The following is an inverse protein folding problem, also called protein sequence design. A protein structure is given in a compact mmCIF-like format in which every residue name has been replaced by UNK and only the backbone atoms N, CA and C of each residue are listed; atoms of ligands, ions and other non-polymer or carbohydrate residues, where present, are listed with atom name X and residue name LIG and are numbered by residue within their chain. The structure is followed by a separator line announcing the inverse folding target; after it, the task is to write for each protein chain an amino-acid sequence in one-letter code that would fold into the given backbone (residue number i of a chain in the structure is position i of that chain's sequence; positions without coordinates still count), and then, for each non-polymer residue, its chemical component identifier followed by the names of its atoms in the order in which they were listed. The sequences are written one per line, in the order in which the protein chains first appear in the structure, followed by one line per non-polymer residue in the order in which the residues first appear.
data_IF_679847105833
#
_entry.id   IF_679847105833
#
_cell.length_a   1.000
_cell.length_b   1.000
_cell.length_c   1.000
_cell.angle_alpha   90.00
_cell.angle_beta   90.00
_cell.angle_gamma   90.00
#
_symmetry.space_group_name_H-M   'P 1'
#
loop_
_entity.id
_entity.type
_entity.pdbx_description
1 polymer ?
#
# COMPACT_ATOMS: atom_id res chain seq x y z
N UNK A 1 6.28 28.94 -6.60
CA UNK A 1 6.59 27.60 -5.50
C UNK A 1 5.90 27.69 -4.27
N UNK A 2 6.47 28.84 -3.55
CA UNK A 2 6.04 28.95 -2.09
C UNK A 2 4.66 29.26 -1.80
N UNK A 3 3.60 29.73 -2.62
CA UNK A 3 2.48 29.98 -2.28
C UNK A 3 1.85 28.45 -2.84
N UNK A 4 2.09 27.33 -3.18
CA UNK A 4 1.70 26.06 -3.48
C UNK A 4 2.05 25.43 -1.95
N UNK A 5 3.53 25.34 -2.04
CA UNK A 5 3.46 24.82 -0.32
C UNK A 5 2.69 25.24 0.79
N UNK A 6 1.98 26.40 0.52
CA UNK A 6 1.45 27.07 1.91
C UNK A 6 0.33 26.62 1.29
N UNK A 7 -0.08 26.77 0.21
CA UNK A 7 -1.87 26.37 0.12
C UNK A 7 -1.59 24.69 0.64
N UNK A 8 -0.81 23.84 0.34
CA UNK A 8 -1.04 22.21 0.46
C UNK A 8 -0.73 21.75 1.85
N UNK A 9 -0.03 22.73 2.48
CA UNK A 9 -0.12 23.25 4.14
C UNK A 9 -1.41 23.39 5.04
N UNK A 10 -1.81 24.69 4.27
CA UNK A 10 -3.22 25.16 4.64
C UNK A 10 -4.53 23.91 4.57
N UNK A 11 -4.55 23.57 3.31
CA UNK A 11 -5.32 21.95 3.03
C UNK A 11 -5.30 21.16 3.85
N UNK A 12 -3.73 20.83 3.87
CA UNK A 12 -3.50 19.61 4.82
C UNK A 12 -4.00 19.45 6.50
N UNK A 13 -3.43 20.77 7.20
CA UNK A 13 -4.62 21.44 8.77
C UNK A 13 -5.38 21.77 8.70
N UNK A 14 -6.38 22.05 7.66
CA UNK A 14 -7.90 22.50 7.52
C UNK A 14 -8.86 21.28 7.24
N UNK A 15 -7.93 19.86 6.91
CA UNK A 15 -9.32 18.93 6.90
C UNK A 15 -8.09 17.66 6.58
N UNK A 16 -7.81 17.29 7.85
CA UNK A 16 -6.42 16.68 7.55
C UNK A 16 -7.17 15.33 7.89
N UNK A 17 -8.36 14.73 8.07
CA UNK A 17 -9.30 13.59 8.55
C UNK A 17 -9.95 13.22 6.87
N UNK A 18 -10.12 14.50 5.76
CA UNK A 18 -10.48 14.05 4.86
C UNK A 18 -9.24 13.32 3.80
N UNK A 19 -7.80 14.10 3.84
CA UNK A 19 -6.19 13.82 3.16
C UNK A 19 -6.02 12.26 3.70
N UNK A 20 -6.71 12.23 4.66
CA UNK A 20 -6.28 10.57 5.25
C UNK A 20 -7.41 9.56 4.94
N UNK A 21 -8.35 9.69 4.80
CA UNK A 21 -9.37 9.10 4.21
C UNK A 21 -9.47 9.17 2.58
N UNK A 22 -8.74 9.76 2.00
CA UNK A 22 -8.25 9.71 0.37
C UNK A 22 -7.26 8.76 0.26
N UNK A 23 -6.45 9.05 1.05
CA UNK A 23 -4.88 8.25 0.98
C UNK A 23 -5.25 7.30 1.25
N UNK A 24 -6.30 6.63 2.50
CA UNK A 24 -6.48 5.36 2.35
C UNK A 24 -7.39 4.68 1.44
N UNK A 25 -8.19 5.28 0.86
CA UNK A 25 -9.05 4.86 -0.12
C UNK A 25 -8.17 4.66 -1.45
N UNK A 26 -7.01 5.41 -1.47
CA UNK A 26 -6.44 5.07 -2.72
C UNK A 26 -5.34 3.89 -2.49
N UNK A 27 -4.61 3.39 -1.54
CA UNK A 27 -4.14 1.91 -0.57
C UNK A 27 -4.54 1.21 -0.39
N UNK A 28 -6.24 1.13 -0.01
CA UNK A 28 -7.33 -0.10 -0.07
C UNK A 28 -7.21 -0.21 -1.38
N UNK A 29 -7.63 0.24 -2.52
CA UNK A 29 -7.99 -0.19 -3.82
C UNK A 29 -6.71 -0.45 -4.66
N UNK A 30 -5.33 -0.01 -4.13
CA UNK A 30 -4.18 -0.98 -4.48
C UNK A 30 -4.02 -2.18 -4.15
N UNK A 31 -4.17 -2.43 -2.63
CA UNK A 31 -4.27 -3.14 -2.07
C UNK A 31 -5.09 -4.69 -2.52
N UNK A 32 -6.38 -3.98 -2.95
CA UNK A 32 -7.18 -5.03 -3.42
C UNK A 32 -6.85 -5.97 -4.23
N UNK A 33 -5.79 -5.31 -5.50
CA UNK A 33 -5.26 -5.85 -6.58
C UNK A 33 -3.66 -6.21 -6.47
N UNK A 34 -3.14 -6.24 -5.24
CA UNK A 34 -1.84 -6.68 -4.46
C UNK A 34 -2.26 -8.59 -4.99
N UNK A 35 -0.65 -8.74 -5.81
CA UNK A 35 -1.14 -9.89 -6.13
C UNK A 35 0.34 -10.77 -4.71
N UNK A 36 1.55 -10.44 -5.28
CA UNK A 36 2.84 -11.40 -4.55
C UNK A 36 3.68 -10.23 -4.44
N UNK A 37 4.69 -10.43 -3.32
CA UNK A 37 6.20 -9.74 -3.54
C UNK A 37 6.83 -9.75 -5.09
N UNK A 38 6.85 -11.17 -5.52
CA UNK A 38 7.31 -10.84 -6.97
C UNK A 38 6.46 -10.27 -8.28
N UNK A 39 5.18 -10.26 -7.94
CA UNK A 39 4.91 -9.22 -8.76
C UNK A 39 5.41 -8.40 -9.48
N UNK A 40 5.43 -8.25 -10.78
CA UNK A 40 5.62 -6.97 -11.27
C UNK A 40 5.03 -5.49 -11.66
N UNK A 41 3.52 -6.28 -11.18
CA UNK A 41 1.93 -5.41 -11.28
C UNK A 41 2.29 -3.86 -10.79
N UNK A 42 2.10 -2.59 -11.12
CA UNK A 42 2.32 -1.33 -10.08
C UNK A 42 1.87 -1.47 -8.50
N UNK A 43 0.66 -2.39 -8.32
CA UNK A 43 -0.22 -2.27 -7.09
C UNK A 43 0.97 -3.00 -5.98
N UNK A 44 1.30 -4.17 -6.47
CA UNK A 44 2.16 -5.10 -6.03
C UNK A 44 3.78 -4.19 -5.71
N UNK A 45 4.23 -3.66 -6.83
CA UNK A 45 5.33 -2.83 -6.50
C UNK A 45 5.19 -1.60 -5.03
N UNK A 46 4.16 -0.96 -5.36
CA UNK A 46 3.87 0.11 -4.56
C UNK A 46 3.87 -0.49 -3.35
N UNK A 47 3.42 -1.70 -2.63
CA UNK A 47 3.47 -2.24 -1.74
C UNK A 47 4.43 -3.20 -1.12
N UNK A 48 5.45 -3.52 -1.91
CA UNK A 48 6.69 -4.09 -1.77
C UNK A 48 7.67 -2.72 -1.59
N UNK A 49 7.56 -1.99 -2.25
CA UNK A 49 8.38 0.03 -1.37
C UNK A 49 8.15 0.25 -0.50
N UNK A 50 6.92 0.19 -0.15
CA UNK A 50 6.47 0.91 1.38
C UNK A 50 6.28 0.11 2.59
N UNK A 51 6.10 -1.23 2.09
CA UNK A 51 6.29 -2.07 3.30
C UNK A 51 7.17 -1.85 4.29
N UNK A 52 8.53 -2.42 3.45
CA UNK A 52 9.65 -2.11 3.84
C UNK A 52 10.43 -1.32 4.49
N UNK A 53 10.13 -0.18 3.45
CA UNK A 53 10.85 1.17 3.87
C UNK A 53 10.16 1.68 5.48
N UNK A 54 9.00 1.44 5.40
CA UNK A 54 7.91 1.59 6.81
C UNK A 54 8.18 0.94 7.63
N UNK A 55 8.69 -0.15 7.76
CA UNK A 55 8.65 -1.23 8.54
C UNK A 55 6.91 -1.91 8.87
N UNK A 56 6.29 -1.90 8.12
CA UNK A 56 4.97 -2.23 8.36
C UNK A 56 4.17 -3.32 7.19
N UNK A 57 3.12 -3.73 7.77
CA UNK A 57 2.67 -4.58 6.67
C UNK A 57 1.04 -4.72 6.78
N UNK A 58 0.39 -4.21 4.97
CA UNK A 58 -0.35 -3.67 5.60
C UNK A 58 -0.80 -2.18 5.23
N UNK A 59 -1.81 -1.71 5.13
CA UNK A 59 -2.39 -0.56 5.51
C UNK A 59 -3.10 -0.14 7.20
N UNK A 60 -3.31 -1.12 7.75
CA UNK A 60 -3.47 -1.12 9.10
C UNK A 60 -2.71 -2.46 9.73
N UNK A 61 -2.76 -3.95 9.18
CA UNK A 61 -1.65 -5.20 9.86
C UNK A 61 -2.54 -6.03 8.09
N UNK A 62 -1.11 -7.13 8.93
CA UNK A 62 -1.18 -7.85 7.63
C UNK A 62 -2.76 -8.94 7.44
N UNK A 63 -4.04 -8.89 7.90
CA UNK A 63 -5.08 -8.99 7.88
C UNK A 63 -5.85 -8.47 6.79
N UNK A 64 -5.30 -7.57 6.20
CA UNK A 64 -5.81 -6.48 5.37
C UNK A 64 -5.99 -7.45 3.72
N UNK A 65 -4.60 -8.16 3.50
CA UNK A 65 -4.15 -9.42 2.50
C UNK A 65 -5.42 -10.38 2.67
N UNK A 66 -6.37 -10.93 3.59
CA UNK A 66 -7.22 -11.28 3.17
C UNK A 66 -8.68 -11.17 2.40
N UNK A 67 -8.27 -9.52 2.14
CA UNK A 67 -9.25 -9.64 0.84
C UNK A 67 -9.13 -9.09 -0.60
N UNK A 68 -7.41 -9.54 -0.56
CA UNK A 68 -6.57 -8.92 -1.78
C UNK A 68 -7.42 -10.30 -3.11
N UNK A 69 -7.67 -9.66 -3.91
CA UNK A 69 -8.36 -10.78 -4.87
C UNK A 69 -7.37 -11.72 -5.43
N UNK A 70 -6.48 -11.34 -5.50
CA UNK A 70 -5.02 -12.14 -6.32
C UNK A 70 -4.14 -12.19 -5.37
N UNK A 71 -4.09 -12.65 -4.18
CA UNK A 71 -3.38 -12.60 -3.12
C UNK A 71 -2.66 -13.81 -3.48
N UNK A 72 -1.73 -14.39 -4.38
CA UNK A 72 -0.68 -15.22 -4.20
C UNK A 72 -0.20 -15.75 -2.71
N UNK A 73 -0.92 -16.71 -2.00
CA UNK A 73 -0.42 -17.07 -0.78
C UNK A 73 1.24 -17.77 -0.81
N UNK A 74 1.24 -18.31 -2.05
CA UNK A 74 2.16 -18.97 -2.17
C UNK A 74 3.77 -18.38 -2.58
N UNK A 75 4.22 -18.21 -2.09
CA UNK A 75 5.90 -17.26 -1.72
C UNK A 75 7.03 -18.18 -2.22
N UNK A 76 7.06 -17.81 -3.85
CA UNK A 76 8.46 -18.28 -4.50
C UNK A 76 9.07 -17.65 -4.17
N UNK A 77 10.43 -17.73 -3.34
CA UNK A 77 11.77 -17.00 -4.17
C UNK A 77 12.50 -18.12 -4.56
N UNK A 78 13.14 -17.96 -5.28
CA UNK A 78 14.07 -18.56 -6.56
C UNK A 78 13.76 -19.64 -7.21
N UNK A 79 12.37 -19.92 -6.94
CA UNK A 79 11.58 -20.74 -7.65
C UNK A 79 11.16 -22.25 -6.45
N UNK A 80 11.44 -21.85 -4.76
CA UNK A 80 11.22 -22.56 -3.95
C UNK A 80 10.14 -21.95 -3.13
N UNK A 81 9.16 -22.69 -2.94
CA UNK A 81 7.67 -22.53 -2.42
C UNK A 81 7.71 -22.40 -0.48
N UNK A 82 7.59 -21.63 -0.28
CA UNK A 82 8.38 -21.42 1.38
C UNK A 82 7.15 -21.18 2.37
N UNK A 83 6.24 -21.24 1.34
CA UNK A 83 4.80 -21.31 2.49
C UNK A 83 4.68 -22.62 2.97
N UNK A 84 5.65 -22.71 3.73
CA UNK A 84 5.00 -23.39 5.13
C UNK A 84 4.01 -23.30 6.36
#
# INVERSE_FOLDING_TARGET
MLLIQISLMAFYYSNRPLVFEVAENLLNQSLIQYQSYTAEESNSVLFNVMMPALNCCGIYNGSDFKNALHFDKRMQINGEDISK
#
